data_IF_267891181044
#
_entry.id   IF_267891181044
#
_cell.length_a   1.000
_cell.length_b   1.000
_cell.length_c   1.000
_cell.angle_alpha   90.00
_cell.angle_beta   90.00
_cell.angle_gamma   90.00
#
_symmetry.space_group_name_H-M   'P 1'
#
loop_
_entity.id
_entity.type
_entity.pdbx_description
1 polymer ?
#
# COMPACT_ATOMS: atom_id res chain seq x y z
N UNK A 1 -101.90 63.96 -62.05
CA UNK A 1 -100.92 62.85 -62.14
C UNK A 1 -100.23 63.37 -60.71
N UNK A 2 -100.07 62.60 -59.87
CA UNK A 2 -99.66 62.47 -58.49
C UNK A 2 -97.76 62.30 -58.09
N UNK A 3 -97.39 63.71 -58.11
CA UNK A 3 -95.59 63.42 -57.84
C UNK A 3 -95.79 63.47 -56.12
N UNK A 4 -95.12 61.94 -55.75
CA UNK A 4 -94.57 61.63 -54.35
C UNK A 4 -93.20 62.29 -54.24
N UNK A 5 -92.94 63.84 -53.83
CA UNK A 5 -92.02 63.89 -53.28
C UNK A 5 -91.21 63.22 -52.42
N UNK A 6 -90.35 62.17 -52.54
CA UNK A 6 -89.68 61.70 -51.08
C UNK A 6 -89.12 62.57 -50.30
N UNK A 7 -89.64 63.04 -49.01
CA UNK A 7 -88.70 64.54 -48.23
C UNK A 7 -87.98 63.79 -47.13
N UNK A 8 -88.21 62.11 -47.50
CA UNK A 8 -86.92 61.54 -46.34
C UNK A 8 -85.16 61.68 -47.18
N UNK A 9 -84.99 62.60 -46.52
CA UNK A 9 -83.42 62.94 -47.19
C UNK A 9 -82.48 62.05 -46.38
N UNK A 10 -81.29 61.56 -47.13
CA UNK A 10 -80.55 60.45 -46.66
C UNK A 10 -79.95 60.82 -45.44
N UNK A 11 -80.45 61.88 -44.80
CA UNK A 11 -79.63 63.00 -43.40
C UNK A 11 -80.46 62.60 -42.31
N UNK A 12 -81.66 62.59 -42.56
CA UNK A 12 -82.84 62.06 -41.15
C UNK A 12 -82.87 60.60 -40.70
N UNK A 13 -81.38 60.05 -41.44
CA UNK A 13 -81.21 58.84 -40.96
C UNK A 13 -80.49 58.84 -39.38
N UNK A 14 -81.92 57.95 -38.07
CA UNK A 14 -81.39 58.22 -36.47
C UNK A 14 -79.52 57.63 -36.91
N UNK A 15 -78.60 58.70 -36.66
CA UNK A 15 -77.28 58.12 -36.35
C UNK A 15 -77.20 57.01 -35.19
N UNK A 16 -77.07 55.88 -35.70
CA UNK A 16 -76.43 54.52 -34.95
C UNK A 16 -75.55 54.98 -33.87
N UNK A 17 -76.11 55.12 -32.73
CA UNK A 17 -75.12 55.41 -31.72
C UNK A 17 -73.98 54.64 -31.65
N UNK A 18 -72.37 54.90 -31.64
CA UNK A 18 -71.29 53.23 -32.12
C UNK A 18 -71.22 52.99 -30.93
N UNK A 19 -71.85 53.86 -29.80
CA UNK A 19 -72.01 53.33 -27.93
C UNK A 19 -73.36 53.14 -27.76
N UNK A 20 -73.63 51.96 -27.97
CA UNK A 20 -75.22 51.25 -27.03
C UNK A 20 -74.61 50.94 -25.48
N UNK A 21 -75.38 51.30 -24.83
CA UNK A 21 -75.42 50.44 -23.37
C UNK A 21 -74.97 49.33 -23.02
N UNK A 22 -75.84 48.50 -24.24
CA UNK A 22 -75.42 46.96 -24.54
C UNK A 22 -74.06 46.59 -25.15
N UNK A 23 -73.38 47.51 -26.16
CA UNK A 23 -72.11 47.26 -26.34
C UNK A 23 -71.39 47.72 -25.31
N UNK A 24 -70.93 49.07 -24.43
CA UNK A 24 -70.64 49.12 -23.78
C UNK A 24 -70.31 47.89 -22.21
N UNK A 25 -71.96 47.24 -21.80
CA UNK A 25 -71.87 46.53 -21.05
C UNK A 25 -70.61 44.67 -21.43
N UNK A 26 -70.78 44.73 -22.86
CA UNK A 26 -70.22 43.50 -23.55
C UNK A 26 -68.79 44.00 -23.57
N UNK A 27 -68.71 45.12 -23.89
CA UNK A 27 -66.81 45.68 -24.00
C UNK A 27 -66.92 45.35 -22.11
N UNK A 28 -67.03 45.88 -20.87
CA UNK A 28 -66.74 45.82 -19.81
C UNK A 28 -66.54 44.09 -19.25
N UNK A 29 -67.74 43.52 -20.10
CA UNK A 29 -67.63 42.27 -19.69
C UNK A 29 -66.45 40.98 -20.54
N UNK A 30 -66.31 41.55 -21.63
CA UNK A 30 -64.72 41.09 -22.01
C UNK A 30 -64.08 41.44 -21.43
N UNK A 31 -63.31 42.57 -21.26
CA UNK A 31 -62.48 43.03 -20.48
C UNK A 31 -62.19 42.56 -18.90
N UNK A 32 -63.55 41.86 -18.22
CA UNK A 32 -63.50 41.47 -16.98
C UNK A 32 -63.01 39.99 -17.05
N UNK A 33 -63.90 39.30 -18.32
CA UNK A 33 -62.88 37.93 -18.63
C UNK A 33 -62.08 37.85 -18.97
N UNK A 34 -61.42 38.71 -19.82
CA UNK A 34 -59.89 39.03 -20.17
C UNK A 34 -58.46 38.87 -18.77
N UNK A 35 -59.19 39.98 -17.69
CA UNK A 35 -58.63 39.70 -16.23
C UNK A 35 -58.68 38.67 -16.14
N UNK A 36 -59.93 38.05 -15.57
CA UNK A 36 -60.28 36.83 -14.87
C UNK A 36 -58.94 35.56 -15.64
N UNK A 37 -58.84 35.18 -16.64
CA UNK A 37 -58.36 34.46 -17.80
C UNK A 37 -56.63 35.33 -17.67
N UNK A 38 -56.32 36.33 -17.29
CA UNK A 38 -54.69 36.49 -17.49
C UNK A 38 -54.27 36.13 -15.83
N UNK A 39 -54.94 36.41 -14.80
CA UNK A 39 -55.59 36.47 -12.95
C UNK A 39 -55.40 34.92 -13.14
N UNK A 40 -56.08 34.15 -13.86
CA UNK A 40 -56.03 32.53 -13.66
C UNK A 40 -54.98 31.62 -14.02
N UNK A 41 -54.58 32.34 -15.46
CA UNK A 41 -53.26 31.76 -16.21
C UNK A 41 -51.56 32.10 -14.64
N UNK A 42 -51.85 33.42 -15.08
CA UNK A 42 -51.00 33.84 -13.92
C UNK A 42 -50.57 32.95 -12.34
N UNK A 43 -51.68 32.92 -12.24
CA UNK A 43 -51.80 31.86 -10.88
C UNK A 43 -51.42 30.54 -10.92
N UNK A 44 -51.80 29.85 -12.31
CA UNK A 44 -51.14 28.29 -12.22
C UNK A 44 -49.82 28.70 -12.62
N UNK A 45 -49.17 29.53 -13.22
CA UNK A 45 -47.92 29.80 -13.85
C UNK A 45 -47.06 29.90 -12.26
N UNK A 46 -47.40 30.45 -11.32
CA UNK A 46 -47.04 31.01 -10.05
C UNK A 46 -46.30 29.76 -9.14
N UNK A 47 -47.94 28.92 -9.04
CA UNK A 47 -48.25 27.48 -8.69
C UNK A 47 -47.28 26.62 -9.28
N UNK A 48 -47.13 26.76 -10.29
CA UNK A 48 -45.51 25.71 -11.02
C UNK A 48 -44.48 26.21 -10.74
N UNK A 49 -43.93 27.45 -9.88
CA UNK A 49 -42.92 27.89 -10.17
C UNK A 49 -42.52 27.62 -8.56
N UNK A 50 -43.45 27.50 -7.60
CA UNK A 50 -44.00 27.62 -6.22
C UNK A 50 -43.32 25.89 -6.05
N UNK A 51 -43.80 25.31 -6.68
CA UNK A 51 -43.71 23.42 -6.69
C UNK A 51 -42.29 23.33 -7.12
N UNK A 52 -41.79 23.85 -8.03
CA UNK A 52 -40.30 23.60 -8.40
C UNK A 52 -39.58 24.37 -7.54
N UNK A 53 -39.83 25.38 -6.64
CA UNK A 53 -38.85 25.73 -5.48
C UNK A 53 -39.20 24.90 -4.11
N UNK A 54 -39.93 24.53 -4.11
CA UNK A 54 -40.42 23.47 -2.84
C UNK A 54 -39.43 22.18 -3.11
N UNK A 55 -39.65 21.64 -3.97
CA UNK A 55 -38.59 20.83 -4.75
C UNK A 55 -37.31 20.83 -4.73
N UNK A 56 -36.66 22.04 -5.07
CA UNK A 56 -35.16 22.56 -4.98
C UNK A 56 -34.66 22.55 -3.68
N UNK A 57 -35.96 22.91 -2.37
CA UNK A 57 -35.38 23.26 -1.12
C UNK A 57 -35.32 21.62 -0.28
N UNK A 58 -36.04 21.06 -0.70
CA UNK A 58 -36.44 19.16 -0.14
C UNK A 58 -35.39 18.61 -1.30
N UNK A 59 -34.65 19.19 -1.86
CA UNK A 59 -33.24 18.46 -2.60
C UNK A 59 -32.31 18.91 -1.53
N UNK A 60 -32.30 20.28 -1.57
CA UNK A 60 -31.27 20.85 -0.68
C UNK A 60 -31.33 20.71 0.49
N UNK A 61 -32.50 20.32 1.36
CA UNK A 61 -32.80 19.77 2.84
C UNK A 61 -32.16 18.16 3.03
N UNK A 62 -32.43 17.69 1.88
CA UNK A 62 -31.92 16.12 2.27
C UNK A 62 -30.32 16.24 1.96
N UNK A 63 -29.52 17.02 0.57
CA UNK A 63 -28.48 16.87 0.99
C UNK A 63 -27.63 17.42 1.92
N UNK A 64 -27.90 18.50 2.58
CA UNK A 64 -27.92 18.80 4.09
C UNK A 64 -27.66 18.20 5.06
N UNK A 65 -28.87 17.24 5.09
CA UNK A 65 -28.80 16.06 6.07
C UNK A 65 -27.59 15.25 5.80
N UNK A 66 -27.88 14.81 4.57
CA UNK A 66 -26.74 13.80 4.46
C UNK A 66 -25.23 14.39 4.46
N UNK A 67 -24.84 15.33 4.46
CA UNK A 67 -23.33 16.00 4.47
C UNK A 67 -23.85 16.31 6.47
N UNK A 68 -24.38 16.23 6.54
CA UNK A 68 -24.77 16.49 8.32
C UNK A 68 -23.90 15.25 8.79
N UNK A 69 -24.81 14.00 8.04
CA UNK A 69 -24.58 12.46 8.95
C UNK A 69 -23.13 12.10 8.29
N UNK A 70 -22.61 12.41 7.17
CA UNK A 70 -21.13 12.01 7.11
C UNK A 70 -20.35 13.15 7.51
N UNK A 71 -20.63 14.05 8.17
CA UNK A 71 -19.61 14.80 8.62
C UNK A 71 -19.48 14.64 9.51
N UNK A 72 -20.70 13.79 10.49
CA UNK A 72 -20.71 13.23 12.06
C UNK A 72 -20.07 11.95 11.98
N UNK A 73 -20.64 10.98 10.87
CA UNK A 73 -20.10 10.16 10.76
C UNK A 73 -17.98 10.02 10.55
N UNK A 74 -17.46 10.98 9.67
CA UNK A 74 -16.18 11.19 9.82
C UNK A 74 -15.58 11.60 10.77
N UNK A 75 -16.47 12.50 11.63
CA UNK A 75 -16.09 13.17 12.85
C UNK A 75 -16.04 12.10 13.91
N UNK A 76 -16.86 10.96 14.35
CA UNK A 76 -16.72 9.75 14.83
C UNK A 76 -15.90 8.58 14.56
N UNK A 77 -15.16 8.94 13.39
CA UNK A 77 -14.30 7.91 12.09
C UNK A 77 -12.99 8.89 12.34
N UNK A 78 -12.87 9.92 13.60
CA UNK A 78 -11.45 10.87 14.20
C UNK A 78 -10.84 9.35 14.24
N UNK A 79 -9.43 9.44 14.13
CA UNK A 79 -7.97 8.68 14.55
C UNK A 79 -8.27 8.67 15.72
N UNK A 80 -8.02 7.55 16.51
CA UNK A 80 -8.07 7.77 18.00
C UNK A 80 -6.83 7.66 18.48
N UNK A 81 -6.70 9.11 19.01
CA UNK A 81 -4.73 9.32 19.15
C UNK A 81 -4.73 8.90 20.10
N UNK A 82 -5.21 7.65 20.67
CA UNK A 82 -4.92 6.37 21.39
C UNK A 82 -4.34 5.19 20.16
N UNK A 83 -4.94 5.31 19.22
CA UNK A 83 -4.17 4.24 17.92
C UNK A 83 -3.14 5.20 17.60
N UNK A 84 -2.75 6.21 17.31
CA UNK A 84 -2.00 7.40 16.39
C UNK A 84 -0.76 6.84 17.67
N UNK A 85 -0.68 7.05 18.82
CA UNK A 85 0.02 6.62 19.96
C UNK A 85 0.62 5.19 19.75
N UNK A 86 -0.62 4.39 19.99
CA UNK A 86 0.43 3.27 20.03
C UNK A 86 0.97 2.88 18.40
N UNK A 87 0.36 3.13 17.60
CA UNK A 87 1.55 2.76 16.29
C UNK A 87 2.57 3.50 15.97
N UNK A 88 2.47 4.70 16.82
CA UNK A 88 4.34 5.40 17.22
C UNK A 88 5.01 4.78 18.31
N UNK A 89 3.89 4.36 19.35
CA UNK A 89 5.00 3.60 20.04
C UNK A 89 5.35 2.21 19.85
N UNK A 90 4.39 1.27 18.71
CA UNK A 90 4.75 -0.01 18.42
C UNK A 90 5.90 0.38 17.22
N UNK A 91 6.22 1.58 16.61
CA UNK A 91 7.25 1.94 15.80
C UNK A 91 9.00 1.95 15.95
N UNK A 92 8.40 2.55 16.77
CA UNK A 92 9.47 3.16 18.06
C UNK A 92 10.20 1.99 18.62
N UNK A 93 9.40 1.06 18.81
CA UNK A 93 10.05 -0.51 19.56
C UNK A 93 10.77 -1.30 18.18
N UNK A 94 10.12 -1.05 17.18
CA UNK A 94 10.64 -1.96 16.22
C UNK A 94 12.07 -1.50 15.54
N UNK A 95 12.24 0.16 15.59
CA UNK A 95 14.07 0.75 15.60
C UNK A 95 14.61 0.26 16.80
N UNK A 96 13.92 0.45 17.63
CA UNK A 96 14.66 -0.09 18.75
C UNK A 96 15.31 -1.46 18.97
N UNK A 97 14.32 -2.66 18.48
CA UNK A 97 14.95 -4.37 18.50
C UNK A 97 15.58 -4.29 16.87
N UNK A 98 15.39 -3.50 15.99
CA UNK A 98 16.41 -3.47 14.68
C UNK A 98 17.69 -2.45 14.45
N UNK A 99 17.59 -1.93 15.46
CA UNK A 99 19.34 -1.30 16.04
C UNK A 99 19.68 -2.03 16.61
N UNK A 100 19.00 -3.02 18.01
CA UNK A 100 19.43 -3.78 18.98
C UNK A 100 20.19 -5.29 18.02
N UNK A 101 19.39 -5.73 17.24
CA UNK A 101 20.11 -6.48 16.09
C UNK A 101 20.74 -6.11 15.37
N UNK A 102 20.88 -5.02 14.85
CA UNK A 102 22.27 -4.74 13.76
C UNK A 102 23.53 -4.43 14.75
N UNK A 103 24.09 -4.20 15.53
CA UNK A 103 24.61 -4.26 16.90
C UNK A 103 25.20 -5.72 17.17
N UNK A 104 24.05 -6.61 17.51
CA UNK A 104 24.26 -7.79 17.80
C UNK A 104 25.06 -8.58 16.54
N UNK A 105 24.70 -8.35 15.59
CA UNK A 105 25.08 -8.89 13.75
C UNK A 105 26.39 -8.24 13.75
N UNK A 106 26.67 -7.22 14.48
CA UNK A 106 28.46 -6.95 14.16
C UNK A 106 29.21 -7.43 14.84
N UNK A 107 28.58 -7.99 16.12
CA UNK A 107 29.17 -8.87 17.18
C UNK A 107 29.07 -10.75 17.07
N UNK A 108 27.91 -10.68 16.17
CA UNK A 108 27.66 -12.18 15.64
C UNK A 108 28.40 -13.17 14.39
N UNK A 109 29.48 -12.18 14.21
CA UNK A 109 30.68 -13.25 13.66
C UNK A 109 31.10 -14.15 15.04
N UNK A 110 31.32 -13.50 16.11
CA UNK A 110 31.49 -14.79 17.28
C UNK A 110 30.50 -16.07 17.84
N UNK A 111 29.24 -15.81 17.47
CA UNK A 111 28.25 -17.21 17.67
C UNK A 111 27.92 -17.70 16.20
N UNK A 112 28.69 -18.06 15.63
CA UNK A 112 28.67 -18.70 14.25
C UNK A 112 27.53 -20.05 14.95
N UNK A 113 26.32 -20.54 14.67
CA UNK A 113 25.86 -21.89 14.51
C UNK A 113 25.97 -23.02 13.92
N UNK A 114 27.58 -22.45 13.07
CA UNK A 114 28.29 -23.46 11.76
C UNK A 114 29.23 -24.47 13.09
N UNK A 115 29.51 -23.37 14.54
CA UNK A 115 31.05 -24.31 14.98
C UNK A 115 30.34 -25.90 15.43
N UNK A 116 29.59 -25.97 16.33
CA UNK A 116 28.96 -27.21 17.02
C UNK A 116 28.68 -28.09 15.76
N UNK A 117 27.95 -27.95 14.70
CA UNK A 117 27.67 -28.91 13.41
C UNK A 117 29.72 -29.03 12.83
N UNK A 118 30.51 -28.38 12.79
CA UNK A 118 31.71 -28.60 12.32
C UNK A 118 32.48 -29.35 13.94
N UNK A 119 32.64 -29.27 14.78
CA UNK A 119 32.65 -29.79 16.14
C UNK A 119 32.11 -31.28 15.22
N UNK A 120 31.09 -31.90 15.49
CA UNK A 120 30.41 -33.24 15.24
C UNK A 120 30.70 -33.84 14.20
N UNK A 121 30.78 -32.82 12.83
CA UNK A 121 31.49 -33.58 11.71
C UNK A 121 32.90 -33.79 11.78
N UNK A 122 33.27 -33.13 12.47
CA UNK A 122 34.79 -33.46 12.72
C UNK A 122 35.05 -34.88 13.76
N UNK A 123 34.35 -34.79 14.57
CA UNK A 123 34.52 -36.15 15.39
C UNK A 123 33.50 -37.37 14.70
N UNK A 124 32.83 -37.50 13.62
CA UNK A 124 32.26 -38.42 12.90
C UNK A 124 33.29 -38.59 12.01
N UNK A 125 34.53 -37.71 11.13
CA UNK A 125 35.79 -38.17 10.94
C UNK A 125 36.85 -38.84 11.02
N UNK A 126 36.65 -39.12 12.41
CA UNK A 126 38.01 -39.54 13.34
C UNK A 126 38.21 -40.77 13.00
N UNK A 127 39.24 -40.99 12.76
CA UNK A 127 39.97 -42.48 11.96
C UNK A 127 41.46 -42.48 13.38
N UNK A 128 41.67 -44.07 13.53
CA UNK A 128 42.54 -44.69 14.56
C UNK A 128 43.64 -44.22 13.72
N UNK A 129 43.62 -44.00 11.99
CA UNK A 129 45.28 -43.48 11.67
C UNK A 129 45.61 -42.18 11.42
N UNK A 130 44.54 -40.97 12.23
CA UNK A 130 45.38 -40.22 11.79
C UNK A 130 44.24 -38.96 13.09
N UNK A 131 45.32 -38.34 13.83
CA UNK A 131 44.64 -37.70 15.41
C UNK A 131 45.25 -36.11 14.54
N UNK A 132 44.36 -35.44 15.14
CA UNK A 132 43.92 -33.75 14.57
C UNK A 132 44.31 -33.47 16.50
N UNK A 133 45.07 -32.52 16.41
CA UNK A 133 45.72 -31.83 17.76
C UNK A 133 45.59 -30.34 17.79
N UNK A 134 45.54 -29.63 16.72
CA UNK A 134 45.45 -28.22 16.49
C UNK A 134 44.20 -28.27 15.31
N UNK A 135 43.42 -27.23 16.17
CA UNK A 135 42.60 -26.92 14.86
C UNK A 135 42.09 -25.17 15.19
N UNK A 136 42.49 -24.63 13.90
CA UNK A 136 41.49 -23.04 13.49
C UNK A 136 40.72 -22.77 12.59
N UNK A 137 39.17 -21.66 12.66
CA UNK A 137 38.55 -21.47 12.17
C UNK A 137 38.32 -20.43 12.32
N UNK A 138 38.64 -19.68 11.35
CA UNK A 138 38.45 -17.78 11.45
C UNK A 138 38.04 -17.62 9.78
N UNK A 139 36.72 -16.70 10.49
CA UNK A 139 35.61 -16.60 8.94
C UNK A 139 35.22 -17.84 7.74
N UNK A 140 36.49 -17.33 6.64
CA UNK A 140 36.42 -18.41 5.59
C UNK A 140 37.88 -19.24 5.54
N UNK A 141 38.79 -18.89 6.49
CA UNK A 141 39.86 -20.15 6.84
C UNK A 141 40.00 -21.10 7.83
N UNK A 142 40.52 -21.95 7.33
CA UNK A 142 40.55 -23.35 7.83
C UNK A 142 41.45 -23.90 8.10
N UNK A 143 42.61 -24.09 9.26
CA UNK A 143 43.14 -24.64 9.63
C UNK A 143 43.47 -26.09 10.46
N UNK A 144 44.01 -27.44 10.04
CA UNK A 144 43.70 -28.22 10.53
C UNK A 144 45.43 -28.94 10.85
N UNK A 145 46.00 -29.23 12.05
CA UNK A 145 47.24 -29.74 12.43
C UNK A 145 47.20 -30.99 13.11
N UNK A 146 47.70 -32.50 12.68
CA UNK A 146 47.84 -33.51 13.70
C UNK A 146 49.25 -34.12 12.89
N UNK A 147 48.87 -35.38 13.70
CA UNK A 147 49.95 -36.39 13.20
C UNK A 147 49.26 -37.49 12.48
N UNK A 148 49.73 -38.64 11.63
CA UNK A 148 49.11 -39.60 11.40
C UNK A 148 50.20 -40.51 11.26
N UNK A 149 49.63 -42.11 11.41
CA UNK A 149 50.45 -43.14 11.37
C UNK A 149 51.21 -43.41 9.90
N UNK A 150 50.86 -42.90 8.97
CA UNK A 150 51.08 -42.86 7.46
C UNK A 150 50.86 -41.79 6.34
N UNK A 151 51.78 -41.75 6.15
CA UNK A 151 51.28 -40.14 5.10
C UNK A 151 50.40 -40.28 3.97
N UNK A 152 50.16 -41.67 3.41
CA UNK A 152 49.00 -42.42 2.83
C UNK A 152 47.72 -42.21 3.50
N UNK A 153 47.19 -42.30 4.78
CA UNK A 153 45.92 -42.08 5.56
C UNK A 153 45.64 -40.39 5.38
N UNK A 154 46.83 -39.65 5.50
CA UNK A 154 46.33 -38.23 5.30
C UNK A 154 45.52 -37.64 4.15
N UNK A 155 45.31 -38.01 3.14
CA UNK A 155 44.66 -37.64 1.61
C UNK A 155 43.21 -38.55 2.03
N UNK A 156 42.90 -39.33 2.07
CA UNK A 156 42.03 -40.46 2.37
C UNK A 156 41.22 -39.65 3.73
N UNK A 157 41.64 -39.23 4.58
CA UNK A 157 41.12 -38.41 5.96
C UNK A 157 40.72 -37.09 5.45
N UNK A 158 41.09 -36.53 4.43
CA UNK A 158 40.71 -35.27 4.15
C UNK A 158 39.41 -35.13 3.14
N UNK A 159 40.00 -36.30 2.35
CA UNK A 159 38.40 -36.60 1.41
C UNK A 159 37.13 -37.32 1.97
N UNK A 160 37.27 -37.85 2.93
CA UNK A 160 35.91 -38.40 3.67
C UNK A 160 35.65 -37.23 4.79
N UNK A 161 36.22 -36.48 5.10
CA UNK A 161 36.02 -35.11 6.21
C UNK A 161 35.32 -33.70 4.70
N UNK A 162 35.64 -33.63 3.77
CA UNK A 162 35.66 -32.75 2.54
C UNK A 162 33.91 -33.51 2.31
N UNK A 163 33.65 -35.01 2.24
CA UNK A 163 32.17 -35.01 2.35
C UNK A 163 31.17 -34.98 3.12
N UNK A 164 31.94 -34.39 4.35
CA UNK A 164 30.79 -34.01 5.75
C UNK A 164 29.84 -32.10 5.06
N UNK A 165 28.44 -32.27 5.44
CA UNK A 165 27.98 -31.22 5.72
C UNK A 165 28.50 -29.49 5.88
N UNK A 166 29.31 -29.81 6.78
CA UNK A 166 29.67 -28.75 7.73
C UNK A 166 30.65 -28.30 6.65
N UNK A 167 31.34 -28.85 5.63
CA UNK A 167 32.65 -28.45 4.86
C UNK A 167 32.16 -28.71 3.21
N UNK A 168 31.18 -28.61 2.66
CA UNK A 168 30.84 -29.00 1.89
C UNK A 168 31.24 -27.61 1.05
N UNK A 169 31.99 -26.94 0.29
CA UNK A 169 32.37 -25.81 -0.56
C UNK A 169 33.80 -25.79 0.07
N UNK A 170 34.32 -26.06 1.18
CA UNK A 170 35.85 -25.28 1.68
C UNK A 170 36.67 -26.75 1.73
N UNK A 171 37.05 -26.78 0.17
CA UNK A 171 38.41 -27.72 -0.42
C UNK A 171 39.73 -27.01 0.41
N UNK A 172 40.25 -28.31 1.18
CA UNK A 172 41.60 -27.13 1.38
C UNK A 172 42.53 -27.50 -0.01
N UNK A 173 43.35 -26.39 0.34
CA UNK A 173 43.98 -25.51 -0.62
C UNK A 173 45.40 -25.85 -0.10
N UNK A 174 45.92 -26.16 0.45
CA UNK A 174 47.12 -26.32 1.02
C UNK A 174 47.40 -27.79 2.26
N UNK A 175 48.17 -28.60 1.57
CA UNK A 175 48.74 -29.52 2.55
C UNK A 175 50.00 -30.02 2.40
N UNK A 176 50.82 -29.77 3.87
CA UNK A 176 52.33 -30.26 3.86
C UNK A 176 52.05 -31.64 5.00
N UNK A 177 52.97 -31.96 4.50
CA UNK A 177 53.45 -33.60 5.57
C UNK A 177 54.99 -33.57 5.80
N UNK A 178 55.01 -33.60 6.52
CA UNK A 178 56.33 -33.90 7.28
C UNK A 178 56.68 -35.01 8.09
N UNK A 179 57.64 -35.65 7.57
CA UNK A 179 58.37 -37.20 8.02
C UNK A 179 58.36 -37.90 7.47
N UNK A 180 59.14 -39.29 7.57
CA UNK A 180 60.03 -39.76 7.51
C UNK A 180 59.08 -41.27 6.85
N UNK A 181 59.48 -41.58 5.29
CA UNK A 181 58.33 -42.69 4.99
C UNK A 181 57.64 -43.79 5.47
N UNK A 182 58.13 -44.29 6.78
CA UNK A 182 57.16 -45.68 7.27
C UNK A 182 57.47 -45.44 9.07
N UNK A 183 57.68 -43.68 9.16
CA UNK A 183 56.85 -43.58 10.65
C UNK A 183 55.72 -42.60 10.59
N UNK A 184 55.19 -42.06 11.74
CA UNK A 184 54.60 -41.21 12.17
C UNK A 184 54.77 -39.62 11.29
N UNK A 185 53.96 -39.39 10.92
CA UNK A 185 54.24 -38.23 9.94
C UNK A 185 52.97 -36.72 10.61
N UNK A 186 53.83 -35.74 10.61
CA UNK A 186 53.35 -34.38 11.20
C UNK A 186 52.43 -33.71 9.29
N UNK A 187 50.86 -33.84 9.81
CA UNK A 187 50.42 -32.85 8.89
C UNK A 187 50.18 -31.61 9.32
N UNK A 188 49.97 -30.75 8.27
CA UNK A 188 48.89 -29.49 8.41
C UNK A 188 48.40 -29.35 6.79
N UNK A 189 47.10 -28.83 6.91
CA UNK A 189 45.75 -28.30 5.76
C UNK A 189 45.60 -27.41 6.42
N UNK A 190 45.21 -26.64 5.41
CA UNK A 190 44.34 -25.26 5.47
C UNK A 190 43.51 -24.83 4.05
N UNK A 191 42.98 -24.01 4.55
CA UNK A 191 41.69 -23.29 3.44
C UNK A 191 41.92 -21.90 3.79
N UNK A 192 41.93 -21.23 1.99
CA UNK A 192 41.87 -19.32 2.42
C UNK A 192 43.37 -18.69 2.88
N UNK A 193 44.07 -19.60 3.95
CA UNK A 193 45.25 -19.09 3.45
C UNK A 193 46.45 -18.91 2.48
N UNK A 194 46.53 -17.45 1.60
CA UNK A 194 47.20 -16.87 0.96
C UNK A 194 48.81 -16.87 1.69
N UNK A 195 49.58 -17.17 0.94
CA UNK A 195 51.12 -17.47 1.48
C UNK A 195 51.55 -16.19 1.87
N UNK A 196 52.03 -15.84 2.75
CA UNK A 196 52.89 -14.99 3.48
C UNK A 196 54.21 -15.24 4.29
N UNK A 197 54.55 -16.08 4.36
CA UNK A 197 56.30 -16.66 4.80
C UNK A 197 56.85 -17.48 4.36
N UNK A 198 57.53 -16.86 2.97
CA UNK A 198 58.63 -17.09 2.78
C UNK A 198 59.47 -15.79 2.11
N UNK A 199 60.04 -15.41 2.36
CA UNK A 199 61.47 -15.64 2.66
C UNK A 199 62.61 -14.41 4.34
N UNK A 200 63.18 -15.54 4.83
CA UNK A 200 64.37 -15.30 5.58
C UNK A 200 64.87 -14.41 5.27
#
# INVERSE_FOLDING_TARGET
MKTRINLFSPEMRPAQPRLTLARGLFGCAAALALLVGLGQWQSLNNQRLQQQLDLAYEQQSELGDELARLSTELASHRPDEQLLTAVAQAKARIDGLARLSQLLDQDELLIQPGFSNLMRDLSNSADRQVWLQQFDVAQAQLRLAGQAQRAAAVPAWIDRLGQQPSLAGRALSRLAIDGDGDGPVRFEASHGLSDNKEAR
#
